data_IF_062351161042
#
_entry.id   IF_062351161042
#
_cell.length_a   1.000
_cell.length_b   1.000
_cell.length_c   1.000
_cell.angle_alpha   90.00
_cell.angle_beta   90.00
_cell.angle_gamma   90.00
#
_symmetry.space_group_name_H-M   'P 1'
#
loop_
_entity.id
_entity.type
_entity.pdbx_description
1 polymer ?
#
# COMPACT_ATOMS: atom_id res chain seq x y z
N UNK A 1 -6.11 19.98 -3.18
CA UNK A 1 -7.68 19.03 -2.51
C UNK A 1 -7.20 17.98 -3.66
N UNK A 2 -7.38 16.73 -3.21
CA UNK A 2 -6.86 15.58 -4.48
C UNK A 2 -8.53 15.00 -4.67
N UNK A 3 -8.74 14.62 -5.65
CA UNK A 3 -9.78 14.04 -5.94
C UNK A 3 -10.01 12.58 -6.99
N UNK A 4 -10.09 11.41 -6.47
CA UNK A 4 -10.21 10.38 -6.66
C UNK A 4 -11.67 9.89 -7.16
N UNK A 5 -11.69 9.04 -8.10
CA UNK A 5 -12.85 8.33 -8.54
C UNK A 5 -12.58 6.48 -8.66
N UNK A 6 -13.41 5.69 -7.89
CA UNK A 6 -12.99 4.29 -8.37
C UNK A 6 -13.91 3.75 -9.17
N UNK A 7 -13.70 2.78 -10.30
CA UNK A 7 -14.55 2.19 -11.09
C UNK A 7 -14.24 0.61 -11.30
N UNK A 8 -14.72 -0.55 -11.26
CA UNK A 8 -14.69 -1.48 -11.74
C UNK A 8 -14.19 -1.32 -13.09
N UNK A 9 -13.04 -1.90 -13.89
CA UNK A 9 -13.14 -1.92 -15.36
C UNK A 9 -13.91 -3.63 -15.70
N UNK A 10 -14.84 -3.33 -16.91
CA UNK A 10 -15.19 -3.81 -17.53
C UNK A 10 -14.08 -5.00 -18.49
N UNK A 11 -13.23 -4.51 -19.12
CA UNK A 11 -11.78 -4.85 -19.79
C UNK A 11 -10.61 -4.25 -19.46
N UNK A 12 -9.55 -4.98 -19.64
CA UNK A 12 -8.54 -4.55 -19.28
C UNK A 12 -7.87 -3.76 -20.42
N UNK A 13 -6.55 -2.70 -19.87
CA UNK A 13 -6.11 -2.42 -20.88
C UNK A 13 -5.46 -3.18 -21.63
N UNK A 14 -4.91 -2.82 -23.07
CA UNK A 14 -4.10 -3.59 -23.85
C UNK A 14 -2.66 -3.35 -22.96
N UNK A 15 -1.46 -4.22 -23.15
CA UNK A 15 0.01 -4.07 -22.85
C UNK A 15 -0.30 -3.32 -21.21
N UNK A 16 -0.83 -3.85 -20.30
CA UNK A 16 -0.67 -3.40 -19.19
C UNK A 16 0.59 -3.57 -18.93
N UNK A 17 1.49 -4.34 -18.78
CA UNK A 17 3.02 -4.79 -18.54
C UNK A 17 4.12 -3.95 -19.32
N UNK A 18 3.69 -3.16 -19.89
CA UNK A 18 4.09 -1.82 -20.74
C UNK A 18 4.26 -0.44 -19.49
N UNK A 19 3.33 -0.28 -19.21
CA UNK A 19 3.25 1.10 -18.24
C UNK A 19 3.85 0.74 -16.71
N UNK A 20 4.52 2.04 -16.09
CA UNK A 20 4.94 1.59 -15.18
C UNK A 20 4.28 1.19 -13.79
N UNK A 21 4.57 -0.22 -12.99
CA UNK A 21 3.75 -0.67 -11.97
C UNK A 21 4.29 -1.29 -10.96
N UNK A 22 3.53 -1.57 -9.94
CA UNK A 22 4.25 -1.45 -8.46
C UNK A 22 3.35 -2.68 -7.74
N UNK A 23 3.98 -4.19 -7.03
CA UNK A 23 3.31 -4.55 -6.08
C UNK A 23 3.05 -3.60 -4.76
N UNK A 24 1.93 -3.70 -4.06
CA UNK A 24 1.58 -2.85 -3.16
C UNK A 24 0.71 -4.16 -1.87
N UNK A 25 1.91 -4.27 -0.95
CA UNK A 25 1.09 -5.09 -0.18
C UNK A 25 0.87 -5.00 1.13
N UNK A 26 -0.15 -4.71 1.88
CA UNK A 26 -0.60 -4.06 3.05
C UNK A 26 -1.69 -5.00 3.88
N UNK A 27 -1.07 -4.80 5.31
CA UNK A 27 -2.41 -5.24 6.40
C UNK A 27 -2.43 -4.50 7.32
N UNK A 28 -3.42 -4.68 8.02
CA UNK A 28 -3.96 -4.15 9.20
C UNK A 28 -3.27 -4.90 10.47
N UNK A 29 -2.77 -4.35 11.50
CA UNK A 29 -2.52 -4.70 12.50
C UNK A 29 -3.23 -4.33 13.50
N UNK A 30 -4.36 -3.28 13.10
CA UNK A 30 -5.28 -2.92 14.22
C UNK A 30 -6.19 -1.87 13.07
N UNK A 31 -7.49 -2.25 13.13
CA UNK A 31 -8.95 -0.91 12.57
C UNK A 31 -9.24 0.19 13.29
N UNK A 32 -8.94 0.40 14.67
CA UNK A 32 -9.50 1.19 15.57
C UNK A 32 -8.60 1.14 16.60
N UNK A 33 -7.67 1.97 17.15
CA UNK A 33 -7.10 2.61 15.93
C UNK A 33 -6.36 2.17 14.48
N UNK A 34 -6.30 2.96 13.33
CA UNK A 34 -5.77 2.41 12.10
C UNK A 34 -4.30 2.25 12.95
N UNK A 35 -3.77 0.88 12.72
CA UNK A 35 -2.03 0.83 12.56
C UNK A 35 -2.16 0.03 11.26
N UNK A 36 -1.67 0.48 10.04
CA UNK A 36 -1.67 -0.43 8.87
C UNK A 36 0.44 -0.49 8.53
N UNK A 37 0.47 -1.36 8.52
CA UNK A 37 1.82 -2.10 7.64
C UNK A 37 1.78 -2.25 5.78
N UNK A 38 2.47 -1.87 5.63
CA UNK A 38 2.88 -1.82 3.99
C UNK A 38 3.69 -1.97 3.30
N UNK A 39 3.95 -2.40 2.06
CA UNK A 39 5.17 -2.53 1.20
C UNK A 39 5.04 -2.32 -0.44
N UNK A 40 5.81 -1.37 -0.47
CA UNK A 40 5.98 -1.23 -1.99
C UNK A 40 6.97 -1.44 -2.68
N UNK A 41 6.76 -2.34 -3.29
CA UNK A 41 7.81 -3.08 -4.21
C UNK A 41 8.07 -2.46 -5.98
N UNK A 42 8.98 -2.55 -6.55
CA UNK A 42 8.86 -1.59 -7.97
C UNK A 42 9.26 -2.82 -9.09
N UNK A 43 8.35 -3.18 -10.12
CA UNK A 43 8.69 -4.19 -11.27
C UNK A 43 8.65 -4.14 -12.54
N UNK A 44 8.95 -2.54 -12.35
CA UNK A 44 8.86 -1.63 -13.90
C UNK A 44 10.38 -1.79 -14.73
N UNK A 45 11.40 -2.63 -13.68
CA UNK A 45 12.60 -2.71 -13.95
C UNK A 45 13.88 -1.41 -13.92
N UNK A 46 12.81 -0.51 -13.38
CA UNK A 46 13.85 0.85 -13.08
C UNK A 46 15.07 0.77 -12.16
N UNK A 47 14.66 -0.12 -10.96
CA UNK A 47 15.70 -0.38 -9.86
C UNK A 47 15.56 0.11 -9.06
N UNK A 48 14.28 0.99 -8.44
CA UNK A 48 14.19 1.84 -7.62
C UNK A 48 13.78 0.66 -6.09
N UNK A 49 14.37 1.18 -5.07
CA UNK A 49 14.38 0.48 -3.67
C UNK A 49 12.75 0.00 -3.31
N UNK A 50 12.85 -0.92 -2.78
CA UNK A 50 11.11 -1.36 -2.32
C UNK A 50 11.03 -0.66 -0.99
N UNK A 51 9.77 -0.17 -0.67
CA UNK A 51 9.15 0.83 0.68
C UNK A 51 9.06 -0.04 1.04
N UNK A 52 9.17 0.09 2.94
CA UNK A 52 8.27 -0.60 3.99
C UNK A 52 7.94 0.60 4.66
N UNK A 53 6.46 0.65 5.25
CA UNK A 53 5.74 1.62 5.88
C UNK A 53 5.07 0.99 6.76
N UNK A 54 5.32 1.38 8.21
CA UNK A 54 4.38 1.62 9.41
C UNK A 54 3.53 2.96 9.56
N UNK A 55 2.55 2.97 9.20
CA UNK A 55 1.29 3.98 9.34
C UNK A 55 0.29 3.90 10.56
N UNK A 56 0.65 4.90 11.49
CA UNK A 56 -0.66 4.93 12.35
C UNK A 56 -1.19 6.20 12.25
N UNK A 57 -2.82 5.84 12.16
CA UNK A 57 -3.52 7.29 12.35
C UNK A 57 -4.98 6.57 13.86
N UNK A 58 -4.53 8.50 14.18
CA UNK A 58 -4.92 9.13 15.34
C UNK A 58 -7.11 8.31 15.47
N UNK A 59 -7.38 8.68 16.09
CA UNK A 59 -8.93 8.53 16.36
C UNK A 59 -9.31 9.42 16.36
N UNK A 60 -10.63 9.90 15.68
CA UNK A 60 -11.41 11.37 15.51
C UNK A 60 -11.68 11.07 13.96
N UNK A 61 -12.86 12.13 13.52
CA UNK A 61 -13.63 12.50 12.53
C UNK A 61 -13.40 13.50 11.95
N UNK A 62 -12.69 14.69 12.13
CA UNK A 62 -12.24 16.01 11.60
C UNK A 62 -10.91 15.87 11.45
N UNK A 63 -10.08 16.03 12.30
CA UNK A 63 -8.78 15.85 11.69
C UNK A 63 -7.81 14.62 12.32
N UNK A 64 -7.39 14.00 11.88
CA UNK A 64 -6.23 12.74 12.25
C UNK A 64 -5.36 13.00 11.83
N UNK A 65 -4.39 12.89 12.90
CA UNK A 65 -2.81 12.69 12.63
C UNK A 65 -2.08 11.83 12.17
N UNK A 66 -1.57 11.44 11.77
CA UNK A 66 -1.16 10.28 10.56
C UNK A 66 0.46 10.48 10.45
N UNK A 67 1.09 9.33 11.05
CA UNK A 67 2.76 9.10 11.39
C UNK A 67 2.80 7.90 10.79
N UNK A 68 3.88 8.34 9.96
CA UNK A 68 4.63 7.07 9.32
C UNK A 68 5.76 7.13 8.90
N UNK A 69 6.38 5.97 9.38
CA UNK A 69 7.73 5.12 9.88
C UNK A 69 7.66 4.39 8.88
N UNK A 70 9.55 4.58 8.19
CA UNK A 70 10.04 3.63 7.41
C UNK A 70 10.28 2.41 8.31
N UNK A 71 10.00 1.32 7.69
CA UNK A 71 10.88 -0.04 8.24
C UNK A 71 11.61 -0.83 7.20
N UNK A 72 12.64 -1.52 7.57
CA UNK A 72 13.52 -1.99 7.35
C UNK A 72 12.43 -3.57 6.55
N UNK A 73 12.71 -3.93 5.58
CA UNK A 73 11.92 -5.42 5.12
C UNK A 73 11.66 -6.44 5.99
N UNK A 74 12.77 -6.42 7.16
CA UNK A 74 12.47 -7.93 7.93
C UNK A 74 11.95 -7.15 9.73
N UNK A 75 11.67 -6.37 9.25
CA UNK A 75 10.62 -5.43 10.52
C UNK A 75 9.13 -5.56 9.93
N UNK A 76 9.13 -5.31 8.42
CA UNK A 76 7.82 -5.78 7.76
C UNK A 76 7.76 -7.03 7.71
N UNK A 77 8.50 -7.65 7.31
CA UNK A 77 7.73 -9.24 7.57
C UNK A 77 7.28 -9.76 9.01
N UNK A 78 8.02 -9.49 10.02
CA UNK A 78 7.64 -9.89 11.27
C UNK A 78 6.43 -8.76 12.09
N UNK A 79 6.20 -7.52 11.60
CA UNK A 79 4.50 -7.08 12.12
C UNK A 79 3.77 -7.56 10.92
N UNK A 80 3.59 -8.21 9.66
CA UNK A 80 3.20 -8.74 9.15
C UNK A 80 2.71 -9.90 9.57
N UNK A 81 3.35 -10.49 9.67
CA UNK A 81 2.69 -11.91 10.94
C UNK A 81 1.57 -11.42 12.11
N UNK A 82 1.41 -10.23 12.13
CA UNK A 82 0.77 -9.74 13.47
C UNK A 82 -0.67 -9.07 12.99
N UNK A 83 -0.89 -8.92 11.26
CA UNK A 83 -1.94 -8.54 11.13
C UNK A 83 -3.34 -8.98 11.66
N UNK A 84 -4.37 -8.27 11.94
CA UNK A 84 -6.02 -9.12 11.82
C UNK A 84 -6.44 -9.30 10.75
N UNK A 85 -6.84 -10.49 10.24
CA UNK A 85 -7.05 -10.95 9.45
C UNK A 85 -6.36 -11.09 8.02
N UNK A 86 -6.23 -10.90 6.82
CA UNK A 86 -5.00 -11.10 5.18
C UNK A 86 -4.59 -9.56 4.64
N UNK A 87 -3.31 -10.56 4.56
CA UNK A 87 -2.84 -9.75 3.57
C UNK A 87 -3.44 -8.87 2.00
N UNK A 88 -3.74 -8.18 2.05
CA UNK A 88 -3.90 -7.50 0.58
C UNK A 88 -2.75 -6.83 -0.14
N UNK A 89 -2.58 -7.86 -1.49
CA UNK A 89 -1.85 -8.04 -2.47
C UNK A 89 -2.13 -7.54 -3.98
N UNK A 90 -1.37 -6.05 -4.14
CA UNK A 90 -2.14 -6.20 -5.69
C UNK A 90 -1.15 -5.72 -6.49
N UNK A 91 -0.97 -5.76 -7.56
CA UNK A 91 -0.05 -4.74 -8.93
C UNK A 91 -0.54 -3.69 -8.96
N UNK A 92 -0.45 -2.22 -9.37
CA UNK A 92 -1.18 -1.31 -9.53
C UNK A 92 -0.15 -0.92 -10.71
N UNK A 93 -0.68 -1.13 -11.89
CA UNK A 93 -0.53 -0.23 -13.10
C UNK A 93 -0.77 0.87 -13.15
N UNK A 94 0.15 2.27 -13.54
CA UNK A 94 -0.17 3.48 -13.66
C UNK A 94 -0.52 3.90 -14.86
N UNK A 95 -1.81 4.33 -15.37
CA UNK A 95 -2.09 4.53 -16.58
C UNK A 95 -2.15 5.68 -16.82
N UNK A 96 -1.54 6.28 -17.89
CA UNK A 96 -1.92 7.95 -17.93
C UNK A 96 -2.94 8.05 -18.26
#
# INVERSE_FOLDING_TARGET
>A
MEIERKYLPLDLPRDLESYPHKRLTQGYISRDPVIRVRSIETLDGSGQEDRYVLTVKSSGLAVRQEYELDLTRSQFDSLSEKVEGHLISKVRYVIP
#
